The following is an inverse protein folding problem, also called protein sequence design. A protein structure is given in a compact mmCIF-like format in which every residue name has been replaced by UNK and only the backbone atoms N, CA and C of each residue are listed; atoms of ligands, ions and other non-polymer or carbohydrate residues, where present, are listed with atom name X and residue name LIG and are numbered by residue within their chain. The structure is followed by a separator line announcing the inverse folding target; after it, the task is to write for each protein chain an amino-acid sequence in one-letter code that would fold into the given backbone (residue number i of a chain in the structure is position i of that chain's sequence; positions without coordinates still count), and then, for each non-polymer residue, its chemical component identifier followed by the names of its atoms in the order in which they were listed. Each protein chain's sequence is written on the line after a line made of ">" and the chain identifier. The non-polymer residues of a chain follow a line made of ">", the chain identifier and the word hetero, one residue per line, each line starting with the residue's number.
data_IF_556291774475
#
_entry.id   IF_556291774475
#
_cell.length_a   1.000
_cell.length_b   1.000
_cell.length_c   1.000
_cell.angle_alpha   90.00
_cell.angle_beta   90.00
_cell.angle_gamma   90.00
#
_symmetry.space_group_name_H-M   'P 1'
#
loop_
_entity.id
_entity.type
_entity.pdbx_description
1 polymer ?
#
# COMPACT_ATOMS: atom_id res chain seq x y z
N UNK A 1 9.75 0.02 27.92
CA UNK A 1 9.18 -1.19 27.54
C UNK A 1 10.59 -0.91 26.73
N UNK A 2 10.97 -2.67 26.55
CA UNK A 2 12.25 -2.70 25.54
C UNK A 2 11.28 -2.40 24.09
N UNK A 3 12.32 -1.94 23.13
CA UNK A 3 12.10 -1.50 22.15
C UNK A 3 13.24 -2.43 21.32
N UNK A 4 12.16 -3.10 20.50
CA UNK A 4 12.51 -3.83 19.46
C UNK A 4 13.80 -3.25 18.56
N UNK A 5 15.00 -3.81 18.17
CA UNK A 5 16.13 -3.56 17.70
C UNK A 5 15.76 -4.60 16.11
N UNK A 6 15.56 -3.62 15.14
CA UNK A 6 15.29 -4.30 13.77
C UNK A 6 16.95 -4.96 13.04
N UNK A 7 18.05 -4.23 14.04
CA UNK A 7 19.58 -4.65 13.20
C UNK A 7 19.75 -6.33 13.32
N UNK A 8 19.26 -6.78 14.39
CA UNK A 8 19.31 -8.02 14.19
C UNK A 8 18.66 -9.10 14.51
N UNK A 9 17.19 -9.47 13.38
CA UNK A 9 16.29 -10.03 12.98
C UNK A 9 16.54 -11.76 13.26
N UNK A 10 18.15 -12.09 13.29
CA UNK A 10 18.64 -13.13 13.63
C UNK A 10 18.69 -13.96 14.77
N UNK A 11 18.54 -13.06 15.94
CA UNK A 11 18.71 -13.16 17.11
C UNK A 11 17.37 -13.13 17.92
N UNK A 12 16.42 -12.74 17.34
CA UNK A 12 14.95 -12.76 17.90
C UNK A 12 14.66 -13.90 18.78
N UNK A 13 14.24 -13.75 19.77
CA UNK A 13 13.06 -14.95 21.18
C UNK A 13 11.93 -14.83 19.83
N UNK A 14 11.31 -16.00 20.49
CA UNK A 14 9.93 -15.96 19.97
C UNK A 14 9.23 -14.80 20.71
N UNK A 15 9.29 -14.19 22.01
CA UNK A 15 8.50 -13.37 22.27
C UNK A 15 8.88 -12.01 21.75
N UNK A 16 10.31 -11.92 20.88
CA UNK A 16 10.26 -10.40 20.07
C UNK A 16 9.19 -10.93 18.98
N UNK A 17 9.35 -11.77 18.45
CA UNK A 17 8.70 -12.26 17.29
C UNK A 17 7.25 -12.26 17.24
N UNK A 18 6.62 -12.18 18.85
CA UNK A 18 5.41 -12.39 19.11
C UNK A 18 4.79 -11.01 18.98
N UNK A 19 5.64 -10.04 19.91
CA UNK A 19 5.56 -9.00 19.37
C UNK A 19 5.88 -7.99 18.38
N UNK A 20 6.53 -8.77 16.97
CA UNK A 20 6.65 -7.84 16.21
C UNK A 20 5.34 -8.22 15.65
N UNK A 21 5.15 -9.12 15.27
CA UNK A 21 3.64 -9.59 14.49
C UNK A 21 2.47 -8.72 14.96
N UNK A 22 2.30 -8.73 16.57
CA UNK A 22 1.38 -7.96 16.71
C UNK A 22 1.57 -6.37 16.34
N UNK A 23 2.51 -5.74 16.12
CA UNK A 23 2.65 -4.32 15.81
C UNK A 23 2.93 -4.53 14.17
N UNK A 24 2.91 -5.72 13.33
CA UNK A 24 2.49 -5.43 12.12
C UNK A 24 0.91 -5.36 11.50
N UNK A 25 0.51 -6.84 12.86
CA UNK A 25 -1.36 -6.40 12.03
C UNK A 25 -1.63 -5.28 12.81
N UNK A 26 -1.12 -4.72 13.30
CA UNK A 26 -1.76 -3.16 13.83
C UNK A 26 -1.63 -1.95 12.68
N UNK A 27 -0.25 -2.12 12.12
CA UNK A 27 0.53 -1.68 10.77
C UNK A 27 -0.76 -1.79 9.43
N UNK A 28 -0.87 -2.92 9.17
CA UNK A 28 -1.70 -3.53 8.02
C UNK A 28 -2.96 -2.64 7.67
N UNK A 29 -3.60 -2.43 8.63
CA UNK A 29 -4.94 -1.45 7.97
C UNK A 29 -4.78 0.35 7.53
N UNK A 30 -3.69 0.59 8.18
CA UNK A 30 -3.14 1.90 8.03
C UNK A 30 -2.45 1.99 6.70
N UNK A 31 -1.83 0.59 6.06
CA UNK A 31 -0.80 0.47 5.01
C UNK A 31 -2.10 0.49 3.69
N UNK A 32 -1.37 2.08 2.89
CA UNK A 32 -2.73 1.81 1.59
C UNK A 32 -2.19 1.31 0.27
N UNK A 33 -2.21 -0.33 0.36
CA UNK A 33 -1.73 -0.77 -0.44
C UNK A 33 -2.20 -0.60 -1.65
N UNK A 34 -3.56 -0.52 -2.47
CA UNK A 34 -4.26 0.05 -3.44
C UNK A 34 -3.12 0.89 -3.90
N UNK A 35 -2.56 1.74 -3.32
CA UNK A 35 -2.00 2.78 -4.11
C UNK A 35 -0.55 2.59 -4.65
N UNK A 36 -0.18 1.20 -4.15
CA UNK A 36 1.20 1.21 -4.89
C UNK A 36 1.29 0.25 -6.45
N UNK A 37 2.21 0.22 -7.10
CA UNK A 37 2.22 0.46 -8.27
C UNK A 37 2.14 -1.21 -8.43
N UNK A 38 1.85 -1.72 -9.84
CA UNK A 38 1.44 -3.21 -10.11
C UNK A 38 3.37 -3.79 -9.50
N UNK A 39 4.25 -3.09 -10.03
CA UNK A 39 5.73 -3.61 -10.31
C UNK A 39 6.34 -3.69 -8.24
N UNK A 40 5.94 -2.28 -7.79
CA UNK A 40 6.71 -2.04 -6.04
C UNK A 40 5.37 -3.15 -5.72
N UNK A 41 4.32 -3.26 -5.81
CA UNK A 41 3.45 -4.18 -5.30
C UNK A 41 4.18 -5.75 -5.22
N UNK A 42 4.58 -6.25 -6.48
CA UNK A 42 5.05 -7.39 -6.78
C UNK A 42 6.34 -7.96 -6.11
N UNK A 43 7.39 -6.40 -6.40
CA UNK A 43 8.28 -7.25 -5.61
C UNK A 43 9.00 -6.85 -4.18
N UNK A 44 7.80 -5.83 -3.21
CA UNK A 44 7.71 -5.93 -1.95
C UNK A 44 6.76 -6.06 -1.19
N UNK A 45 5.56 -6.14 -1.39
CA UNK A 45 4.43 -6.54 -0.68
C UNK A 45 4.15 -7.82 -0.92
N UNK A 46 3.91 -8.36 -2.09
CA UNK A 46 3.62 -10.16 -2.54
C UNK A 46 4.99 -10.94 -1.73
N UNK A 47 6.12 -10.75 -1.86
CA UNK A 47 6.64 -11.42 -1.19
C UNK A 47 6.16 -12.15 0.38
N UNK A 48 5.87 -10.86 1.20
CA UNK A 48 4.97 -11.26 2.16
C UNK A 48 3.48 -11.46 2.82
N UNK A 49 3.00 -12.09 1.61
CA UNK A 49 1.77 -12.05 1.16
C UNK A 49 0.99 -13.32 2.13
N UNK A 50 2.01 -13.95 3.02
CA UNK A 50 1.80 -14.86 4.33
C UNK A 50 1.34 -14.13 5.26
N UNK A 51 1.81 -13.19 5.35
CA UNK A 51 1.69 -12.18 6.74
C UNK A 51 0.10 -11.61 6.57
N UNK A 52 -0.56 -11.11 5.27
CA UNK A 52 -1.74 -10.75 5.28
C UNK A 52 -2.77 -11.32 5.16
N UNK A 53 -4.00 -10.65 6.52
CA UNK A 53 -4.97 -10.56 6.30
C UNK A 53 -5.80 -12.01 4.83
N UNK A 54 -6.39 -13.10 5.65
CA UNK A 54 -6.71 -13.52 4.20
C UNK A 54 -7.67 -12.63 3.45
N UNK A 55 -8.42 -11.97 3.83
CA UNK A 55 -9.85 -11.18 3.01
C UNK A 55 -8.81 -10.07 2.13
N UNK A 56 -7.99 -9.48 2.99
CA UNK A 56 -7.06 -8.31 1.87
C UNK A 56 -6.23 -9.15 1.09
N UNK A 57 -5.69 -9.91 1.68
CA UNK A 57 -4.84 -11.04 0.32
C UNK A 57 -6.19 -11.09 -0.80
N UNK A 58 -6.99 -12.06 -1.08
CA UNK A 58 -8.03 -12.23 -1.80
C UNK A 58 -8.25 -10.40 -2.87
N UNK A 59 -8.60 -9.83 -2.18
CA UNK A 59 -8.74 -8.27 -2.80
C UNK A 59 -7.58 -8.02 -3.09
N UNK A 60 -6.27 -7.89 -3.08
CA UNK A 60 -4.91 -7.40 -3.56
C UNK A 60 -4.91 -8.01 -4.99
N UNK A 61 -5.10 -9.63 -4.58
CA UNK A 61 -5.03 -10.56 -5.74
C UNK A 61 -5.72 -9.91 -7.03
N UNK A 62 -7.45 -10.00 -6.86
CA UNK A 62 -7.76 -9.58 -7.37
C UNK A 62 -7.80 -8.21 -8.63
N UNK A 63 -7.02 -7.28 -7.34
CA UNK A 63 -6.65 -5.52 -7.79
C UNK A 63 -5.40 -6.04 -8.86
N UNK A 64 -4.63 -6.53 -8.39
CA UNK A 64 -3.13 -6.67 -9.67
C UNK A 64 -3.16 -7.63 -10.45
N UNK A 65 -4.14 -8.90 -10.28
CA UNK A 65 -3.49 -10.01 -11.02
C UNK A 65 -4.66 -10.20 -12.35
N UNK A 66 -6.26 -10.41 -11.33
CA UNK A 66 -7.26 -9.96 -12.58
C UNK A 66 -7.66 -9.37 -13.72
N UNK A 67 -7.25 -9.24 -14.86
CA UNK A 67 -7.70 -8.52 -15.93
C UNK A 67 -8.85 -7.94 -15.79
N UNK A 68 -9.04 -6.75 -16.23
CA UNK A 68 -10.94 -6.69 -16.07
C UNK A 68 -11.36 -6.93 -14.78
N UNK A 69 -10.90 -6.38 -13.83
CA UNK A 69 -11.53 -6.80 -12.61
C UNK A 69 -12.43 -4.82 -12.05
N UNK A 70 -13.26 -4.47 -11.94
CA UNK A 70 -13.97 -3.05 -11.92
C UNK A 70 -13.75 -3.02 -10.45
N UNK A 71 -12.42 -2.89 -9.65
CA UNK A 71 -11.71 -2.17 -8.46
C UNK A 71 -12.74 -0.67 -8.18
N UNK A 72 -13.43 -0.08 -9.31
CA UNK A 72 -13.91 0.78 -9.09
C UNK A 72 -14.91 1.32 -8.43
N UNK A 73 -15.94 0.67 -8.40
CA UNK A 73 -16.68 0.14 -7.98
C UNK A 73 -16.95 0.37 -6.24
N UNK A 74 -15.62 -0.65 -5.71
CA UNK A 74 -15.99 -1.00 -4.45
C UNK A 74 -14.75 0.50 -3.18
N UNK A 75 -14.12 1.15 -4.44
CA UNK A 75 -13.38 2.17 -3.67
C UNK A 75 -13.96 3.46 -3.17
N UNK A 76 -15.49 3.88 -3.48
CA UNK A 76 -15.91 4.57 -3.24
C UNK A 76 -16.18 4.98 -1.72
N UNK A 77 -16.06 3.90 -0.81
CA UNK A 77 -16.11 4.26 0.29
C UNK A 77 -14.95 4.47 1.17
N UNK A 78 -13.71 4.04 0.37
CA UNK A 78 -12.40 4.30 0.93
C UNK A 78 -11.92 5.74 0.88
N UNK A 79 -12.38 6.15 0.35
CA UNK A 79 -11.61 8.36 0.11
C UNK A 79 -10.38 8.20 -0.78
N UNK A 80 -10.23 9.50 -1.15
CA UNK A 80 -10.07 9.86 -2.83
C UNK A 80 -8.88 9.30 -3.75
N UNK A 81 -8.70 8.95 -4.37
CA UNK A 81 -8.00 9.65 -5.39
C UNK A 81 -7.40 10.77 -5.34
N UNK A 82 -6.05 11.31 -4.97
CA UNK A 82 -6.32 12.75 -5.18
C UNK A 82 -6.17 12.93 -6.58
N UNK A 83 -7.02 13.62 -7.57
CA UNK A 83 -7.64 13.73 -8.87
C UNK A 83 -6.39 14.73 -9.09
N UNK A 84 -5.45 13.68 -10.17
CA UNK A 84 -3.98 14.47 -10.88
C UNK A 84 -4.86 15.45 -11.52
N UNK A 85 -5.10 16.67 -10.65
CA UNK A 85 -5.52 18.10 -11.03
C UNK A 85 -4.04 18.68 -11.62
N UNK A 86 -4.00 18.06 -13.00
CA UNK A 86 -3.36 18.96 -14.53
C UNK A 86 -1.92 19.56 -14.12
N UNK A 87 -1.00 19.10 -13.98
CA UNK A 87 0.05 19.72 -14.14
C UNK A 87 -0.22 20.72 -15.68
N UNK A 88 -0.58 20.24 -16.83
CA UNK A 88 -1.67 21.08 -17.66
C UNK A 88 -2.18 22.38 -17.50
N UNK A 89 -2.68 23.02 -16.15
CA UNK A 89 -3.06 24.25 -15.99
C UNK A 89 -2.26 25.44 -15.80
N UNK A 90 -1.04 24.62 -14.92
CA UNK A 90 0.74 25.71 -15.08
C UNK A 90 0.98 26.37 -16.14
N UNK A 91 0.88 25.28 -17.15
CA UNK A 91 1.83 25.31 -18.45
C UNK A 91 0.59 26.47 -19.25
N UNK A 92 -0.47 26.16 -19.28
CA UNK A 92 -1.54 26.89 -20.00
C UNK A 92 -1.82 27.96 -19.14
N UNK A 93 -1.70 28.50 -18.30
CA UNK A 93 -1.75 29.94 -17.75
C UNK A 93 -0.69 30.88 -17.83
N UNK A 94 0.90 30.02 -17.97
CA UNK A 94 2.06 30.59 -18.17
C UNK A 94 2.32 31.27 -19.64
N UNK A 95 1.51 30.61 -20.72
CA UNK A 95 1.26 30.66 -22.28
C UNK A 95 0.37 31.66 -22.32
N UNK A 96 -0.36 32.20 -21.50
CA UNK A 96 -1.57 33.36 -22.07
C UNK A 96 -0.92 34.52 -21.25
N UNK A 97 -0.02 34.35 -20.53
CA UNK A 97 0.66 35.85 -20.07
C UNK A 97 1.65 36.69 -20.74
N UNK A 98 1.81 35.66 -22.13
CA UNK A 98 3.07 36.24 -22.89
C UNK A 98 2.68 36.95 -24.30
N UNK A 99 1.29 37.01 -24.82
CA UNK A 99 0.57 37.86 -25.69
C UNK A 99 -0.54 38.39 -25.86
#
# INVERSE_FOLDING_TARGET
>A
GENLRFDNAESWSAVSIQKFHKILEDCIPHMRFFRINRKDYYLKVYPFRRILPSQLKKDLNSYYFVPKFHFKEKLEGYAPQRSKKTEDTLVKKIARKRS
#
